data_IF_346423955758
#
_entry.id   IF_346423955758
#
_cell.length_a   1.000
_cell.length_b   1.000
_cell.length_c   1.000
_cell.angle_alpha   90.00
_cell.angle_beta   90.00
_cell.angle_gamma   90.00
#
_symmetry.space_group_name_H-M   'P 1'
#
loop_
_entity.id
_entity.type
_entity.pdbx_description
1 polymer ?
#
# COMPACT_ATOMS: atom_id res chain seq x y z
N UNK A 1 -61.41 19.58 24.10
CA UNK A 1 -59.97 19.57 23.27
C UNK A 1 -59.07 19.17 23.53
N UNK A 2 -58.19 18.11 22.09
CA UNK A 2 -57.03 17.31 22.53
C UNK A 2 -55.61 17.44 22.55
N UNK A 3 -54.57 16.67 23.15
CA UNK A 3 -54.06 16.91 23.84
C UNK A 3 -52.62 17.03 23.13
N UNK A 4 -52.10 17.96 23.73
CA UNK A 4 -50.77 18.41 23.29
C UNK A 4 -49.66 16.80 22.85
N UNK A 5 -49.30 17.08 21.33
CA UNK A 5 -48.37 15.85 20.70
C UNK A 5 -47.17 16.58 20.58
N UNK A 6 -46.19 16.07 21.85
CA UNK A 6 -44.64 16.99 21.73
C UNK A 6 -44.18 16.49 19.98
N UNK A 7 -43.45 17.17 19.86
CA UNK A 7 -41.66 17.24 19.24
C UNK A 7 -41.35 16.51 18.22
N UNK A 8 -41.43 16.89 17.22
CA UNK A 8 -40.49 15.64 16.39
C UNK A 8 -39.00 15.81 16.56
N UNK A 9 -38.51 14.74 17.42
CA UNK A 9 -36.76 14.85 17.47
C UNK A 9 -36.45 13.49 17.60
N UNK A 10 -37.12 12.84 16.82
CA UNK A 10 -36.70 11.48 16.78
C UNK A 10 -36.01 11.39 15.20
N UNK A 11 -35.91 12.01 14.40
CA UNK A 11 -34.93 12.24 13.08
C UNK A 11 -33.81 12.66 13.03
N UNK A 12 -32.90 13.30 14.02
CA UNK A 12 -31.43 14.12 13.99
C UNK A 12 -30.49 12.71 14.37
N UNK A 13 -30.75 11.60 15.16
CA UNK A 13 -29.96 10.57 15.37
C UNK A 13 -29.53 9.84 14.68
N UNK A 14 -30.29 9.67 13.30
CA UNK A 14 -29.61 8.41 12.49
C UNK A 14 -28.65 9.22 11.57
N UNK A 15 -28.79 10.45 11.75
CA UNK A 15 -27.63 10.31 10.50
C UNK A 15 -26.17 10.80 10.94
N UNK A 16 -26.31 10.52 12.52
CA UNK A 16 -24.24 10.27 12.82
C UNK A 16 -23.90 8.76 12.62
N UNK A 17 -24.75 8.16 12.35
CA UNK A 17 -24.07 6.50 12.40
C UNK A 17 -23.01 6.42 10.97
N UNK A 18 -23.18 7.07 10.05
CA UNK A 18 -22.25 7.15 8.71
C UNK A 18 -21.14 7.22 9.80
N UNK A 19 -20.50 6.43 10.08
CA UNK A 19 -18.93 6.96 11.10
C UNK A 19 -18.46 6.52 9.95
N UNK A 20 -18.07 7.92 9.62
CA UNK A 20 -16.64 8.30 8.49
C UNK A 20 -15.39 7.09 9.50
N UNK A 21 -14.76 6.44 8.59
CA UNK A 21 -13.99 5.64 9.13
C UNK A 21 -13.19 6.86 8.34
N UNK A 22 -12.27 7.50 9.37
CA UNK A 22 -11.37 8.24 9.62
C UNK A 22 -10.50 7.26 8.70
N UNK A 23 -10.06 7.24 7.36
CA UNK A 23 -8.48 7.05 6.82
C UNK A 23 -7.79 7.59 7.01
N UNK A 24 -7.80 7.10 8.76
CA UNK A 24 -6.27 7.59 9.15
C UNK A 24 -5.22 6.12 9.05
N UNK A 25 -4.28 6.20 8.34
CA UNK A 25 -3.02 5.41 8.21
C UNK A 25 -2.69 4.21 8.87
N UNK A 26 -3.64 3.46 8.63
CA UNK A 26 -3.33 2.25 9.26
C UNK A 26 -1.75 2.02 8.68
N UNK A 27 -0.75 2.50 9.19
CA UNK A 27 1.00 2.25 8.58
C UNK A 27 0.86 0.64 9.31
N UNK A 28 0.13 -0.31 8.09
CA UNK A 28 0.19 -1.55 8.33
C UNK A 28 1.81 -2.30 8.14
N UNK A 29 2.66 -2.79 8.34
CA UNK A 29 3.89 -3.16 8.36
C UNK A 29 3.46 -4.67 7.40
N UNK A 30 4.27 -4.76 6.27
CA UNK A 30 4.56 -5.78 5.15
C UNK A 30 5.98 -5.99 4.96
N UNK A 31 5.95 -7.40 5.00
CA UNK A 31 6.98 -8.22 4.65
C UNK A 31 6.94 -8.04 3.15
N UNK A 32 8.56 -7.55 2.52
CA UNK A 32 8.77 -7.94 1.31
C UNK A 32 10.14 -8.46 1.49
N UNK A 33 10.19 -9.14 0.08
CA UNK A 33 11.42 -9.27 -0.76
C UNK A 33 12.52 -8.25 -1.49
N UNK A 34 13.30 -7.97 -1.47
CA UNK A 34 13.76 -7.23 -2.90
C UNK A 34 14.45 -8.13 -3.60
N UNK A 35 14.08 -7.70 -4.87
CA UNK A 35 14.20 -8.41 -6.55
C UNK A 35 15.24 -7.86 -7.12
N UNK A 36 15.31 -6.82 -7.39
CA UNK A 36 16.33 -5.73 -7.84
C UNK A 36 15.84 -3.71 -7.66
N UNK A 37 16.97 -3.20 -8.65
CA UNK A 37 16.15 -2.39 -9.00
C UNK A 37 15.13 -1.80 -10.19
N UNK A 38 14.48 -0.88 -9.79
CA UNK A 38 13.40 -0.80 -10.84
C UNK A 38 13.63 0.27 -12.13
N UNK A 39 13.75 -0.33 -13.21
CA UNK A 39 14.21 0.58 -14.40
C UNK A 39 13.30 1.48 -14.46
N UNK A 40 11.95 1.43 -14.72
CA UNK A 40 11.40 2.76 -15.32
C UNK A 40 11.69 3.80 -13.94
N UNK A 41 12.07 3.67 -12.90
CA UNK A 41 12.16 4.98 -11.82
C UNK A 41 13.63 4.68 -11.11
N UNK A 42 14.69 5.47 -11.61
CA UNK A 42 15.82 5.59 -10.99
C UNK A 42 15.65 5.66 -9.37
N UNK A 43 16.71 4.44 -8.63
CA UNK A 43 16.91 4.74 -7.07
C UNK A 43 15.34 3.89 -6.69
N UNK A 44 14.24 3.63 -7.52
CA UNK A 44 13.26 2.66 -6.46
C UNK A 44 13.83 1.29 -6.70
N UNK A 45 13.25 0.45 -5.94
CA UNK A 45 13.51 -1.27 -5.61
C UNK A 45 12.35 -1.71 -5.68
N UNK A 46 12.35 -2.85 -6.87
CA UNK A 46 11.60 -3.82 -7.05
C UNK A 46 11.24 -4.45 -6.27
N UNK A 47 10.58 -4.79 -5.21
CA UNK A 47 9.94 -5.75 -4.52
C UNK A 47 8.86 -6.66 -4.61
N UNK A 48 8.76 -7.71 -4.40
CA UNK A 48 7.86 -9.02 -3.80
C UNK A 48 6.87 -8.81 -2.63
N UNK A 49 6.31 -8.66 -2.72
CA UNK A 49 5.11 -8.90 -1.36
C UNK A 49 5.33 -10.15 -0.97
N UNK A 50 5.57 -10.90 0.33
CA UNK A 50 5.22 -12.32 0.92
C UNK A 50 4.21 -12.75 1.19
N UNK A 51 2.83 -11.99 1.17
CA UNK A 51 1.26 -12.23 1.31
C UNK A 51 0.49 -11.67 0.16
N UNK A 52 -0.26 -11.56 0.05
CA UNK A 52 -1.19 -10.59 -0.46
C UNK A 52 -1.56 -9.38 -0.23
N UNK A 53 -1.36 -8.58 -1.46
CA UNK A 53 -0.97 -7.07 -0.99
C UNK A 53 -2.35 -6.25 -2.38
N UNK A 54 -3.29 -5.37 -2.05
CA UNK A 54 -4.36 -4.93 -2.79
C UNK A 54 -3.29 -3.68 -3.62
N UNK A 55 -2.41 -3.20 -3.02
CA UNK A 55 -1.77 -1.73 -3.20
C UNK A 55 -0.71 -2.14 -4.27
N UNK A 56 -0.35 -3.39 -4.54
CA UNK A 56 0.62 -4.03 -5.48
C UNK A 56 0.00 -4.17 -6.30
N UNK A 57 1.36 -4.58 -7.95
CA UNK A 57 0.19 -5.06 -8.67
C UNK A 57 0.62 -6.75 -8.86
N UNK A 58 -0.62 -7.51 -9.02
CA UNK A 58 -0.60 -8.83 -9.17
C UNK A 58 -0.25 -9.02 -10.40
N UNK A 59 0.88 -10.24 -10.23
CA UNK A 59 1.45 -11.11 -11.28
C UNK A 59 0.60 -12.05 -11.64
N UNK A 60 0.60 -12.47 -13.09
CA UNK A 60 0.22 -13.49 -13.30
C UNK A 60 0.52 -14.59 -13.64
N UNK A 61 0.32 -15.83 -14.05
CA UNK A 61 1.12 -16.87 -14.62
C UNK A 61 0.15 -16.86 -16.51
N UNK A 62 0.58 -17.56 -17.52
CA UNK A 62 0.12 -17.78 -18.64
C UNK A 62 -0.90 -18.35 -18.34
N UNK A 63 -1.50 -19.07 -17.07
CA UNK A 63 -3.05 -19.75 -16.74
C UNK A 63 -3.91 -18.49 -16.06
N UNK A 64 -3.38 -17.16 -16.15
CA UNK A 64 -4.08 -16.29 -15.19
C UNK A 64 -3.99 -16.27 -13.46
N UNK A 65 -3.43 -17.37 -12.99
CA UNK A 65 -3.22 -17.54 -11.95
C UNK A 65 -2.28 -16.56 -11.41
N UNK A 66 -2.65 -15.82 -10.22
CA UNK A 66 -2.23 -15.07 -9.36
C UNK A 66 -0.81 -15.62 -9.02
N UNK A 67 0.52 -15.23 -8.92
CA UNK A 67 1.76 -15.74 -8.84
C UNK A 67 2.88 -15.01 -7.95
N UNK A 68 2.59 -13.60 -7.88
CA UNK A 68 3.27 -13.11 -7.00
C UNK A 68 2.02 -11.50 -6.85
N UNK A 69 2.80 -10.57 -5.91
CA UNK A 69 2.62 -9.05 -5.38
C UNK A 69 3.83 -8.57 -5.83
N UNK A 70 3.52 -7.53 -7.01
CA UNK A 70 5.23 -6.58 -7.24
C UNK A 70 4.49 -5.26 -6.42
N UNK A 71 5.65 -4.46 -6.12
CA UNK A 71 5.36 -3.03 -6.41
C UNK A 71 7.05 -2.10 -6.41
N UNK A 72 7.16 -1.18 -6.99
CA UNK A 72 8.31 -0.49 -7.08
C UNK A 72 8.14 0.47 -6.00
N UNK A 73 9.37 0.54 -4.51
CA UNK A 73 9.21 0.65 -3.48
C UNK A 73 10.28 2.29 -3.34
N UNK A 74 9.49 3.43 -3.43
CA UNK A 74 10.89 4.61 -3.24
C UNK A 74 11.03 4.72 -2.04
N UNK A 75 12.29 5.63 -1.82
CA UNK A 75 12.79 5.65 -0.16
C UNK A 75 13.08 4.62 0.64
N UNK A 76 13.85 3.39 0.22
CA UNK A 76 13.99 2.41 0.33
C UNK A 76 15.88 2.43 0.77
N UNK A 77 16.54 2.21 1.72
CA UNK A 77 17.82 2.15 2.16
C UNK A 77 18.70 1.20 1.23
N UNK A 78 19.68 1.54 0.76
CA UNK A 78 20.65 1.46 0.23
C UNK A 78 21.27 -0.44 1.02
N UNK A 79 21.07 -0.24 2.27
CA UNK A 79 21.27 -1.64 3.08
C UNK A 79 20.25 -2.95 2.85
N UNK A 80 19.04 -2.30 2.46
CA UNK A 80 18.15 -3.27 2.04
C UNK A 80 17.86 -3.72 0.65
N UNK A 81 18.65 -3.01 -0.02
CA UNK A 81 18.50 -3.42 -1.80
C UNK A 81 20.11 -4.45 -1.78
N UNK A 82 19.78 -5.49 -1.16
CA UNK A 82 20.68 -6.62 -1.65
C UNK A 82 19.67 -7.53 -2.00
N UNK A 83 20.32 -8.25 -2.77
CA UNK A 83 19.59 -9.67 -3.72
C UNK A 83 18.93 -11.07 -2.87
N UNK A 84 17.64 -11.01 -3.25
CA UNK A 84 16.64 -11.82 -2.30
C UNK A 84 16.55 -11.20 -0.78
N UNK A 85 16.69 -10.03 -0.46
CA UNK A 85 17.04 -9.44 1.23
C UNK A 85 14.88 -9.11 1.48
N UNK A 86 14.81 -10.18 2.69
CA UNK A 86 13.86 -9.79 3.23
C UNK A 86 13.67 -9.20 4.45
N UNK A 87 12.57 -8.11 4.32
CA UNK A 87 12.78 -6.69 4.95
C UNK A 87 11.40 -6.16 4.85
N UNK A 88 11.21 -5.12 6.37
CA UNK A 88 9.64 -5.12 6.45
C UNK A 88 9.48 -3.39 5.96
N UNK A 89 8.45 -3.17 5.40
CA UNK A 89 7.90 -1.72 5.08
C UNK A 89 7.02 -1.29 5.41
N UNK A 90 6.78 0.08 5.59
CA UNK A 90 5.58 0.66 6.05
C UNK A 90 5.47 1.71 4.42
N UNK A 91 4.80 1.64 4.29
CA UNK A 91 4.26 2.45 2.52
C UNK A 91 3.26 3.34 2.97
N UNK A 92 3.02 4.41 1.98
CA UNK A 92 1.90 5.27 1.47
C UNK A 92 1.48 4.82 -0.05
N UNK A 93 0.48 5.57 -0.63
CA UNK A 93 -0.33 5.48 -2.30
C UNK A 93 0.36 7.01 -2.79
N UNK A 94 1.04 7.99 -1.94
CA UNK A 94 0.95 9.07 -2.64
C UNK A 94 2.28 9.87 -3.30
N UNK A 95 1.91 8.89 -4.35
CA UNK A 95 2.53 9.59 -5.87
C UNK A 95 1.78 10.57 -6.43
N UNK A 96 2.44 11.49 -6.50
CA UNK A 96 2.20 13.28 -7.23
C UNK A 96 3.25 12.63 -8.59
N UNK A 97 2.80 12.87 -9.44
CA UNK A 97 3.44 13.09 -11.10
C UNK A 97 4.65 13.30 -11.09
N UNK A 98 5.11 11.43 -11.28
CA UNK A 98 6.59 10.77 -11.28
C UNK A 98 7.07 10.84 -13.00
N UNK A 99 7.86 11.22 -12.71
CA UNK A 99 8.78 10.76 -14.30
C UNK A 99 9.44 9.60 -14.96
N UNK A 100 9.55 8.52 -15.14
CA UNK A 100 8.73 7.25 -15.73
C UNK A 100 10.61 7.40 -17.01
N UNK A 101 11.35 6.91 -16.39
CA UNK A 101 12.29 6.38 -18.29
C UNK A 101 11.45 4.66 -19.10
N UNK A 102 11.87 4.97 -19.99
CA UNK A 102 11.59 3.80 -20.80
C UNK A 102 12.53 3.06 -20.79
N UNK A 103 11.77 1.62 -20.19
CA UNK A 103 12.56 0.33 -20.01
C UNK A 103 11.89 -0.97 -20.78
N UNK A 104 12.77 -1.46 -21.71
CA UNK A 104 12.06 -2.70 -22.61
C UNK A 104 12.27 -3.71 -21.76
N UNK A 105 10.45 -4.41 -21.44
CA UNK A 105 10.57 -5.68 -21.75
C UNK A 105 10.17 -5.38 -19.89
N UNK A 106 9.89 -4.33 -18.97
CA UNK A 106 9.87 -4.18 -17.62
C UNK A 106 8.51 -4.05 -17.63
N UNK A 107 7.65 -4.78 -16.76
CA UNK A 107 6.20 -4.41 -16.57
C UNK A 107 6.07 -3.59 -15.78
N UNK A 108 5.55 -2.46 -15.98
CA UNK A 108 4.72 -1.48 -15.02
C UNK A 108 4.42 -2.49 -13.48
N UNK A 109 4.67 -1.70 -12.68
CA UNK A 109 4.24 -2.03 -11.41
C UNK A 109 3.72 -0.71 -10.73
N UNK A 110 2.84 -1.06 -9.47
CA UNK A 110 2.38 -0.18 -8.49
C UNK A 110 3.92 0.48 -7.92
N UNK A 111 3.53 1.75 -7.99
CA UNK A 111 4.63 3.25 -7.12
C UNK A 111 4.45 2.98 -5.89
N UNK A 112 5.11 2.63 -5.10
CA UNK A 112 4.85 3.14 -3.51
C UNK A 112 5.56 3.55 -2.63
N UNK A 113 5.87 4.36 -2.36
CA UNK A 113 6.41 5.36 -0.85
C UNK A 113 6.60 4.82 0.45
N UNK A 114 8.24 3.98 1.01
CA UNK A 114 8.35 3.70 2.15
C UNK A 114 8.36 5.12 3.08
N UNK A 115 7.37 4.59 3.84
CA UNK A 115 7.77 5.34 5.01
C UNK A 115 8.68 4.88 6.18
N UNK A 116 8.73 4.10 6.26
CA UNK A 116 9.86 2.98 6.77
C UNK A 116 10.55 1.60 6.70
N UNK A 117 11.79 1.59 6.90
CA UNK A 117 12.10 0.11 6.34
C UNK A 117 12.58 -0.65 7.53
N UNK A 118 12.74 -1.76 8.17
CA UNK A 118 12.96 -2.64 9.13
C UNK A 118 13.57 -4.12 8.90
N UNK A 119 14.62 -4.30 9.53
CA UNK A 119 14.99 -5.68 9.71
C UNK A 119 14.47 -6.46 10.64
N UNK A 120 13.13 -6.43 11.29
CA UNK A 120 12.64 -6.83 12.37
C UNK A 120 10.67 -6.31 11.91
N UNK A 121 9.74 -6.78 12.20
CA UNK A 121 8.38 -7.34 11.80
C UNK A 121 8.21 -5.51 12.83
N UNK A 122 7.51 -4.68 12.13
CA UNK A 122 7.35 -3.50 12.70
C UNK A 122 5.99 -3.16 13.01
N UNK A 123 5.10 -3.97 13.06
CA UNK A 123 3.62 -4.03 13.88
C UNK A 123 4.08 -4.33 15.32
N UNK A 124 4.73 -4.35 15.85
CA UNK A 124 5.67 -4.98 17.43
C UNK A 124 6.41 -3.67 18.35
N UNK A 125 5.94 -2.79 17.58
CA UNK A 125 6.43 -1.84 18.71
C UNK A 125 5.64 -0.62 19.05
#
# INVERSE_FOLDING_TARGET
MKKKLAVPFLFIVILLSVSCEKEGQVNKCYQVKYISDYCPKPGAALVSFTSPNKDATAIADSKGGIIDYRAALLNVPDKFKEENKIFYVKYNNNHKDMEFKDCAGVDQVAILTADGTSDVDCNHN
#
